data_IF_707553205099
#
_entry.id   IF_707553205099
#
_cell.length_a   1.000
_cell.length_b   1.000
_cell.length_c   1.000
_cell.angle_alpha   90.00
_cell.angle_beta   90.00
_cell.angle_gamma   90.00
#
_symmetry.space_group_name_H-M   'P 1'
#
loop_
_entity.id
_entity.type
_entity.pdbx_description
1 polymer ?
#
# COMPACT_ATOMS: atom_id res chain seq x y z
N UNK A 1 -12.74 -71.46 -5.45
CA UNK A 1 -13.07 -70.33 -4.76
C UNK A 1 -12.11 -69.69 -4.01
N UNK A 2 -11.62 -68.18 -4.01
CA UNK A 2 -10.36 -67.17 -3.26
C UNK A 2 -10.70 -66.13 -4.06
N UNK A 3 -10.74 -65.12 -3.32
CA UNK A 3 -11.05 -63.64 -3.84
C UNK A 3 -9.51 -62.84 -3.61
N UNK A 4 -8.50 -62.46 -4.55
CA UNK A 4 -7.80 -61.54 -4.61
C UNK A 4 -8.06 -60.10 -4.86
N UNK A 5 -7.77 -59.65 -3.53
CA UNK A 5 -8.10 -58.23 -3.28
C UNK A 5 -7.13 -57.38 -4.08
N UNK A 6 -7.12 -56.52 -4.75
CA UNK A 6 -6.17 -56.23 -5.52
C UNK A 6 -6.13 -54.55 -4.68
N UNK A 7 -5.19 -54.30 -4.28
CA UNK A 7 -5.06 -53.06 -3.83
C UNK A 7 -4.04 -52.12 -4.79
N UNK A 8 -4.90 -51.33 -5.78
CA UNK A 8 -4.44 -49.98 -6.31
C UNK A 8 -3.22 -49.22 -5.40
N UNK A 9 -2.69 -49.29 -5.40
CA UNK A 9 -1.68 -48.03 -4.93
C UNK A 9 -1.66 -46.96 -5.72
N UNK A 10 -2.65 -46.00 -5.39
CA UNK A 10 -2.68 -44.88 -6.47
C UNK A 10 -1.65 -44.09 -5.73
N UNK A 11 -0.41 -43.91 -6.57
CA UNK A 11 0.81 -43.27 -6.16
C UNK A 11 0.59 -41.88 -7.03
N UNK A 12 -0.34 -41.03 -6.16
CA UNK A 12 -0.10 -39.36 -6.60
C UNK A 12 0.76 -38.89 -6.67
N UNK A 13 1.98 -38.57 -7.72
CA UNK A 13 3.07 -37.62 -7.51
C UNK A 13 2.73 -36.60 -6.71
N UNK A 14 3.00 -36.19 -5.37
CA UNK A 14 2.90 -35.48 -4.78
C UNK A 14 4.41 -34.19 -5.46
N UNK A 15 4.31 -33.95 -6.68
CA UNK A 15 4.95 -32.91 -6.99
C UNK A 15 5.15 -31.99 -6.22
N UNK A 16 6.39 -31.65 -5.38
CA UNK A 16 6.21 -30.32 -4.71
C UNK A 16 6.69 -29.19 -5.86
N UNK A 17 5.40 -28.57 -5.94
CA UNK A 17 5.33 -27.35 -6.29
C UNK A 17 6.56 -26.50 -5.77
N UNK A 18 7.85 -26.78 -6.24
CA UNK A 18 8.68 -25.70 -5.56
C UNK A 18 8.38 -24.16 -6.13
N UNK A 19 8.17 -22.92 -5.54
CA UNK A 19 7.77 -21.63 -5.78
C UNK A 19 8.94 -21.59 -6.93
N UNK A 20 8.26 -21.10 -8.05
CA UNK A 20 9.26 -20.80 -9.00
C UNK A 20 9.90 -19.54 -8.97
N UNK A 21 11.20 -19.23 -8.35
CA UNK A 21 11.77 -18.71 -8.14
C UNK A 21 12.29 -17.83 -9.60
N UNK A 22 11.48 -16.33 -9.86
CA UNK A 22 11.80 -15.68 -10.73
C UNK A 22 13.17 -15.93 -11.30
N UNK A 23 13.51 -16.53 -12.14
CA UNK A 23 15.45 -16.61 -13.26
C UNK A 23 15.64 -14.89 -13.50
N UNK A 24 16.59 -14.69 -12.78
CA UNK A 24 17.06 -13.52 -12.87
C UNK A 24 18.03 -13.89 -14.09
N UNK A 25 17.60 -12.77 -15.28
CA UNK A 25 18.71 -12.82 -16.68
C UNK A 25 19.17 -12.01 -16.37
N UNK A 26 20.68 -12.23 -15.65
CA UNK A 26 21.84 -11.62 -15.48
C UNK A 26 23.07 -12.52 -15.06
N UNK A 27 24.27 -11.66 -15.86
CA UNK A 27 25.70 -12.66 -16.14
C UNK A 27 26.28 -13.06 -14.74
N UNK A 28 26.61 -13.95 -13.95
CA UNK A 28 27.40 -14.11 -13.20
C UNK A 28 28.44 -12.82 -12.42
N UNK A 29 28.53 -12.40 -11.64
CA UNK A 29 29.44 -11.46 -11.09
C UNK A 29 28.74 -9.80 -12.21
N UNK A 30 27.26 -9.90 -11.91
CA UNK A 30 26.85 -8.48 -12.17
C UNK A 30 27.08 -7.41 -11.57
N UNK A 31 27.54 -6.29 -11.75
CA UNK A 31 27.88 -5.22 -10.97
C UNK A 31 26.43 -4.91 -10.21
N UNK A 32 26.73 -3.91 -9.28
CA UNK A 32 25.25 -3.39 -8.44
C UNK A 32 24.68 -2.86 -9.29
N UNK A 33 25.12 -2.09 -9.50
CA UNK A 33 24.22 -0.66 -11.34
C UNK A 33 23.46 -2.13 -11.93
N UNK A 34 23.62 -3.20 -12.25
CA UNK A 34 23.32 -3.81 -13.45
C UNK A 34 22.06 -4.24 -13.37
N UNK A 35 22.48 -5.03 -11.61
CA UNK A 35 21.51 -6.00 -10.52
C UNK A 35 19.86 -5.03 -10.76
N UNK A 36 20.46 -3.72 -9.89
CA UNK A 36 19.22 -2.26 -9.86
C UNK A 36 18.65 -2.22 -11.14
N UNK A 37 19.50 -1.86 -12.40
CA UNK A 37 18.60 -1.95 -13.48
C UNK A 37 17.66 -2.49 -14.09
N UNK A 38 17.96 -4.07 -14.09
CA UNK A 38 17.99 -5.28 -14.44
C UNK A 38 16.29 -5.74 -13.21
N UNK A 39 16.13 -5.59 -12.13
CA UNK A 39 15.50 -5.33 -11.17
C UNK A 39 13.90 -4.55 -11.40
N UNK A 40 14.53 -3.15 -11.66
CA UNK A 40 13.64 -2.16 -12.13
C UNK A 40 13.07 -2.13 -13.18
N UNK A 41 13.74 -2.81 -14.32
CA UNK A 41 13.04 -3.09 -15.68
C UNK A 41 12.12 -4.07 -15.70
N UNK A 42 12.37 -5.42 -14.80
CA UNK A 42 11.34 -6.38 -14.55
C UNK A 42 9.99 -5.88 -13.75
N UNK A 43 10.90 -5.78 -12.36
CA UNK A 43 9.52 -4.78 -11.62
C UNK A 43 8.63 -3.86 -12.38
N UNK A 44 9.42 -3.20 -12.94
CA UNK A 44 8.18 -2.05 -14.14
C UNK A 44 7.65 -2.94 -15.19
N UNK A 45 8.01 -4.03 -15.51
CA UNK A 45 7.33 -4.70 -17.05
C UNK A 45 6.26 -5.67 -16.06
N UNK A 46 7.01 -6.11 -14.85
CA UNK A 46 5.54 -6.91 -14.00
C UNK A 46 4.13 -6.01 -13.93
N UNK A 47 3.93 -4.72 -13.34
CA UNK A 47 3.41 -4.05 -12.82
C UNK A 47 2.71 -3.43 -14.14
N UNK A 48 3.29 -3.27 -15.19
CA UNK A 48 2.61 -2.47 -16.65
C UNK A 48 1.75 -3.68 -17.41
N UNK A 49 2.11 -4.67 -17.10
CA UNK A 49 1.56 -6.01 -18.11
C UNK A 49 0.15 -5.90 -17.77
N UNK A 50 -0.89 -5.45 -18.47
CA UNK A 50 -2.22 -6.13 -18.33
C UNK A 50 -2.78 -7.08 -17.94
N UNK A 51 -2.10 -8.64 -18.17
CA UNK A 51 -2.33 -9.57 -17.34
C UNK A 51 -1.75 -10.10 -15.69
N UNK A 52 -1.32 -9.11 -15.45
CA UNK A 52 -0.58 -8.62 -14.18
C UNK A 52 -1.59 -8.07 -13.08
N UNK A 53 -2.89 -7.31 -14.07
CA UNK A 53 -3.20 -6.25 -13.31
C UNK A 53 -3.93 -6.62 -11.97
N UNK A 54 -4.58 -7.94 -12.02
CA UNK A 54 -5.00 -8.38 -10.74
C UNK A 54 -3.97 -9.14 -9.78
N UNK A 55 -2.80 -9.23 -10.25
CA UNK A 55 -1.92 -9.50 -9.55
C UNK A 55 -1.69 -8.82 -8.05
N UNK A 56 -2.30 -9.71 -6.40
CA UNK A 56 -1.55 -8.82 -5.16
C UNK A 56 -0.45 -8.50 -5.20
N UNK A 57 0.53 -7.75 -4.06
CA UNK A 57 1.61 -7.89 -3.79
C UNK A 57 2.42 -8.61 -3.82
N UNK A 58 2.28 -9.59 -2.59
CA UNK A 58 2.71 -10.88 -3.20
C UNK A 58 3.17 -11.46 -4.06
N UNK A 59 2.33 -12.11 -5.44
CA UNK A 59 2.38 -12.44 -6.30
C UNK A 59 3.19 -11.30 -7.43
N UNK A 60 2.65 -10.25 -7.36
CA UNK A 60 3.89 -9.07 -8.08
C UNK A 60 5.29 -9.50 -7.58
N UNK A 61 5.87 -9.42 -6.27
CA UNK A 61 7.26 -9.57 -5.60
C UNK A 61 7.59 -10.84 -6.23
N UNK A 62 6.66 -11.96 -6.16
CA UNK A 62 7.50 -13.20 -6.49
C UNK A 62 7.81 -13.14 -7.70
N UNK A 63 7.61 -12.43 -9.15
CA UNK A 63 7.98 -12.10 -10.49
C UNK A 63 9.64 -11.46 -10.24
N UNK A 64 9.68 -11.38 -9.27
CA UNK A 64 11.32 -10.26 -8.92
C UNK A 64 11.84 -10.62 -7.81
N UNK A 65 11.60 -12.01 -6.98
CA UNK A 65 12.23 -12.20 -5.54
C UNK A 65 13.60 -12.82 -5.50
N UNK A 66 14.48 -13.04 -7.25
CA UNK A 66 15.08 -13.66 -7.08
C UNK A 66 16.40 -12.70 -7.29
N UNK A 67 15.99 -11.01 -7.10
CA UNK A 67 16.91 -10.21 -6.73
C UNK A 67 17.11 -9.51 -5.23
N UNK A 68 16.31 -10.32 -4.49
CA UNK A 68 16.06 -9.93 -2.95
C UNK A 68 16.84 -11.07 -2.19
N UNK A 69 17.63 -10.59 -1.32
CA UNK A 69 17.84 -11.69 -0.13
C UNK A 69 16.50 -11.68 0.68
N UNK A 70 15.72 -12.68 0.86
CA UNK A 70 15.17 -12.67 1.44
C UNK A 70 14.90 -12.42 3.17
N UNK A 71 14.04 -11.70 3.39
CA UNK A 71 14.06 -10.94 4.23
C UNK A 71 13.87 -12.03 5.75
N UNK A 72 14.99 -12.40 6.49
CA UNK A 72 14.36 -13.53 7.69
C UNK A 72 13.46 -12.93 8.85
N UNK A 73 12.19 -13.82 9.63
CA UNK A 73 11.46 -13.47 10.13
C UNK A 73 11.56 -12.73 11.54
N UNK A 74 13.50 -13.24 12.27
CA UNK A 74 13.90 -12.13 12.53
C UNK A 74 14.38 -10.75 12.52
N UNK A 75 14.29 -10.71 11.17
CA UNK A 75 14.76 -9.26 10.65
C UNK A 75 13.78 -8.05 10.48
N UNK A 76 12.23 -9.05 9.68
CA UNK A 76 10.96 -8.48 9.94
C UNK A 76 10.49 -8.02 11.29
N UNK A 77 10.60 -8.84 12.43
CA UNK A 77 10.17 -8.62 13.70
C UNK A 77 11.21 -7.37 14.15
N UNK A 78 12.70 -7.30 13.96
CA UNK A 78 13.40 -6.07 13.93
C UNK A 78 13.14 -4.80 13.58
N UNK A 79 12.65 -4.80 12.21
CA UNK A 79 12.44 -3.08 11.53
C UNK A 79 11.51 -3.19 11.54
N UNK A 80 10.13 -4.37 11.84
CA UNK A 80 8.90 -3.93 11.18
C UNK A 80 8.57 -3.94 10.27
N UNK A 81 8.95 -3.99 9.09
CA UNK A 81 9.39 -3.49 7.50
C UNK A 81 9.60 -4.96 6.83
N UNK A 82 9.00 -4.85 5.30
CA UNK A 82 9.16 -5.77 4.27
C UNK A 82 9.88 -5.21 3.15
N UNK A 83 10.93 -4.98 3.06
CA UNK A 83 11.68 -3.73 2.37
C UNK A 83 11.19 -3.73 0.67
N UNK A 84 11.14 -5.56 0.79
CA UNK A 84 10.97 -5.99 -0.30
C UNK A 84 9.42 -5.52 -1.01
N UNK A 85 8.55 -5.70 -0.16
CA UNK A 85 6.81 -5.46 -0.27
C UNK A 85 7.16 -3.92 -0.67
N UNK A 86 7.48 -3.04 0.17
CA UNK A 86 7.54 -1.51 -0.14
C UNK A 86 8.15 -1.16 -1.59
N UNK A 87 9.08 -2.03 -2.16
CA UNK A 87 9.53 -1.32 -3.32
C UNK A 87 8.33 -1.92 -4.39
N UNK A 88 7.64 -2.93 -4.51
CA UNK A 88 6.37 -3.04 -5.37
C UNK A 88 5.38 -2.64 -5.00
N UNK A 89 5.05 -1.82 -3.96
CA UNK A 89 4.51 -0.73 -3.44
C UNK A 89 4.69 0.61 -4.23
N UNK A 90 5.92 0.61 -3.96
CA UNK A 90 6.33 1.90 -4.55
C UNK A 90 6.11 1.74 -6.19
N UNK A 91 6.65 1.10 -6.98
CA UNK A 91 6.30 1.13 -8.57
C UNK A 91 5.12 0.35 -9.05
N UNK A 92 3.78 0.09 -8.47
CA UNK A 92 2.38 0.01 -8.54
C UNK A 92 1.91 1.48 -8.68
N UNK A 93 2.20 2.21 -7.46
CA UNK A 93 1.74 3.59 -7.20
C UNK A 93 2.16 4.68 -8.38
N UNK A 94 3.61 4.51 -8.33
CA UNK A 94 4.18 5.67 -8.99
C UNK A 94 4.43 5.67 -10.36
N UNK A 95 4.42 4.27 -10.73
CA UNK A 95 4.44 3.81 -12.35
C UNK A 95 5.87 4.63 -12.96
N UNK A 96 7.22 4.42 -12.84
CA UNK A 96 8.26 5.00 -12.90
C UNK A 96 8.59 4.68 -14.66
N UNK A 97 8.41 5.97 -15.10
CA UNK A 97 8.89 5.58 -16.90
C UNK A 97 10.27 5.11 -17.31
N UNK A 98 10.97 6.00 -15.97
CA UNK A 98 12.37 6.35 -16.04
C UNK A 98 13.21 6.01 -14.75
N UNK A 99 13.95 5.93 -14.89
CA UNK A 99 14.92 6.24 -13.50
C UNK A 99 16.60 6.23 -13.66
N UNK A 100 17.20 6.74 -13.05
CA UNK A 100 18.75 7.40 -13.13
C UNK A 100 19.18 6.97 -11.90
N UNK A 101 20.68 6.21 -11.43
CA UNK A 101 21.27 6.00 -10.61
C UNK A 101 21.85 7.03 -10.21
N UNK A 102 21.54 8.00 -9.33
CA UNK A 102 22.51 9.32 -8.98
C UNK A 102 23.18 9.49 -8.06
N UNK A 103 23.73 8.48 -7.71
CA UNK A 103 24.81 8.37 -6.61
C UNK A 103 25.00 6.82 -6.61
N UNK A 104 26.24 6.18 -6.75
CA UNK A 104 26.40 4.37 -6.41
C UNK A 104 27.83 4.38 -5.24
N UNK A 105 27.77 3.94 -4.36
CA UNK A 105 29.04 3.97 -3.49
C UNK A 105 28.64 2.29 -3.06
N UNK A 106 30.20 1.88 -3.37
CA UNK A 106 30.36 0.14 -2.35
C UNK A 106 31.53 0.74 -1.56
N UNK A 107 31.44 -0.20 -0.87
CA UNK A 107 32.21 -0.90 0.46
C UNK A 107 32.64 -1.89 0.04
N UNK A 108 33.56 -3.00 0.10
CA UNK A 108 33.62 -4.02 0.37
C UNK A 108 32.84 -5.01 -0.44
N UNK A 109 31.97 -5.77 0.56
CA UNK A 109 30.81 -6.64 0.32
C UNK A 109 29.02 -5.92 0.29
N UNK A 110 29.55 -4.49 0.46
CA UNK A 110 27.98 -3.30 0.83
C UNK A 110 27.76 -2.44 -0.50
N UNK A 111 26.68 -1.95 -0.83
CA UNK A 111 26.82 -1.32 -2.23
C UNK A 111 25.46 -0.51 -1.24
N UNK A 112 25.06 0.86 -1.07
CA UNK A 112 24.27 1.74 -1.42
C UNK A 112 24.14 2.50 -2.93
N UNK A 113 22.82 2.68 -3.49
CA UNK A 113 22.27 3.32 -4.32
C UNK A 113 21.44 4.45 -4.25
N UNK A 114 21.42 5.77 -4.74
CA UNK A 114 20.87 6.98 -4.64
C UNK A 114 20.14 6.60 -5.67
N UNK A 115 18.82 6.19 -5.85
CA UNK A 115 17.96 6.42 -7.40
C UNK A 115 16.47 7.12 -7.72
N UNK A 116 16.84 8.30 -8.52
CA UNK A 116 16.07 8.83 -8.86
C UNK A 116 15.22 8.45 -9.93
N UNK A 117 13.48 8.49 -9.49
CA UNK A 117 12.57 7.66 -10.56
C UNK A 117 12.02 8.95 -11.02
N UNK A 118 11.76 8.90 -12.88
CA UNK A 118 10.19 9.73 -12.91
C UNK A 118 9.20 8.87 -13.11
N UNK A 119 8.14 9.79 -12.23
CA UNK A 119 6.71 8.69 -12.64
C UNK A 119 6.18 8.88 -14.34
N UNK A 120 5.47 8.18 -13.91
CA UNK A 120 4.55 7.95 -15.51
C UNK A 120 3.58 8.86 -15.45
N UNK A 121 2.85 9.72 -16.27
CA UNK A 121 1.88 10.24 -16.10
C UNK A 121 0.70 9.56 -16.15
N UNK A 122 -0.38 9.52 -15.34
CA UNK A 122 -1.68 8.27 -15.48
C UNK A 122 -2.42 8.63 -16.36
N UNK A 123 -2.79 8.16 -16.90
CA UNK A 123 -4.00 8.36 -18.01
C UNK A 123 -5.21 9.27 -17.82
N UNK A 124 -4.76 10.75 -18.30
CA UNK A 124 -6.25 11.26 -18.45
C UNK A 124 -6.23 12.93 -17.57
N UNK A 125 -5.81 12.52 -16.75
CA UNK A 125 -5.46 13.98 -15.69
C UNK A 125 -4.19 14.52 -15.24
N UNK A 126 -3.88 15.65 -16.58
CA UNK A 126 -2.46 16.46 -15.96
C UNK A 126 -2.24 17.04 -14.42
N UNK A 127 -1.58 16.59 -13.71
CA UNK A 127 -1.69 16.85 -11.98
C UNK A 127 -0.56 17.22 -12.31
N UNK A 128 0.22 18.47 -12.04
CA UNK A 128 1.09 19.51 -11.65
C UNK A 128 2.47 18.73 -11.08
N UNK A 129 1.70 17.80 -10.28
CA UNK A 129 3.26 16.96 -9.55
C UNK A 129 3.47 15.49 -9.84
N UNK A 130 2.73 15.46 -11.45
CA UNK A 130 2.84 13.90 -11.93
C UNK A 130 4.18 13.55 -12.54
N UNK A 131 5.03 14.64 -12.65
CA UNK A 131 6.03 14.92 -13.11
C UNK A 131 7.61 15.06 -12.37
N UNK A 132 7.66 15.29 -10.87
CA UNK A 132 8.09 15.91 -9.76
C UNK A 132 8.93 14.23 -9.64
N UNK A 133 10.13 14.13 -10.00
CA UNK A 133 11.16 13.50 -9.65
C UNK A 133 11.28 12.56 -8.21
N UNK A 134 11.26 11.54 -8.08
CA UNK A 134 11.32 10.99 -6.79
C UNK A 134 12.67 10.29 -6.71
N UNK A 135 13.15 10.73 -5.02
CA UNK A 135 14.58 10.38 -4.78
C UNK A 135 14.46 9.03 -3.82
N UNK A 136 15.17 8.26 -3.99
CA UNK A 136 14.62 6.44 -3.19
C UNK A 136 16.27 6.08 -2.74
N UNK A 137 16.45 5.31 -2.31
CA UNK A 137 17.70 4.46 -1.29
C UNK A 137 17.43 3.03 -1.56
N UNK A 138 18.26 2.15 -2.69
CA UNK A 138 18.48 0.71 -2.43
C UNK A 138 20.03 0.47 -1.28
N UNK A 139 19.69 -0.55 -0.93
CA UNK A 139 21.03 -1.01 0.16
C UNK A 139 21.13 -2.63 -1.17
N UNK A 140 22.78 -2.94 -0.92
CA UNK A 140 22.87 -4.36 -1.71
C UNK A 140 24.02 -5.01 -0.89
N UNK A 141 24.15 -6.58 -0.79
CA UNK A 141 25.49 -6.87 0.21
C UNK A 141 25.70 -8.10 -1.16
N UNK A 142 27.05 -7.83 -1.32
CA UNK A 142 27.70 -9.11 -2.23
C UNK A 142 27.58 -10.74 -1.67
N UNK A 143 26.78 -11.79 -1.90
CA UNK A 143 26.65 -12.83 -1.33
C UNK A 143 27.19 -14.01 -2.60
N UNK A 144 28.19 -15.12 -2.40
CA UNK A 144 28.61 -16.01 -3.43
C UNK A 144 28.88 -15.51 -4.61
N UNK A 145 29.56 -14.10 -4.90
CA UNK A 145 30.26 -13.25 -6.17
C UNK A 145 29.07 -12.73 -6.68
N UNK A 146 28.03 -12.83 -6.59
CA UNK A 146 26.59 -11.89 -6.60
C UNK A 146 26.06 -11.01 -5.92
N UNK A 147 25.74 -9.76 -6.52
CA UNK A 147 24.67 -8.98 -5.90
C UNK A 147 23.38 -9.04 -5.48
N UNK A 148 22.81 -8.61 -4.47
CA UNK A 148 21.44 -8.85 -3.79
C UNK A 148 21.02 -7.43 -3.01
N UNK A 149 20.01 -7.22 -3.25
CA UNK A 149 18.92 -6.08 -2.42
C UNK A 149 18.54 -6.92 -1.63
N UNK A 150 19.13 -5.77 -0.34
CA UNK A 150 18.37 -6.16 0.84
C UNK A 150 17.66 -4.88 1.52
N UNK A 151 17.70 -4.13 1.44
CA UNK A 151 16.33 -2.97 1.79
C UNK A 151 16.59 -2.02 0.75
N UNK A 152 15.61 -1.39 0.65
CA UNK A 152 14.29 -0.26 -0.28
C UNK A 152 14.66 0.68 0.88
N UNK A 153 14.57 2.05 0.87
CA UNK A 153 13.71 3.53 1.46
C UNK A 153 13.49 4.08 0.17
N UNK A 154 12.01 3.91 0.05
CA UNK A 154 11.30 4.69 -0.69
C UNK A 154 11.36 6.61 -0.08
N UNK A 155 11.09 7.20 -0.98
CA UNK A 155 11.47 8.81 -0.50
C UNK A 155 11.09 8.94 0.51
N UNK A 156 11.91 9.64 1.39
CA UNK A 156 12.20 10.99 2.39
C UNK A 156 11.44 11.65 2.52
N UNK A 157 10.11 10.73 3.99
CA UNK A 157 9.28 11.57 3.90
C UNK A 157 10.08 12.85 5.29
N UNK A 158 9.96 13.81 4.28
CA UNK A 158 10.33 14.95 5.13
C UNK A 158 10.50 14.80 6.46
N UNK A 159 11.34 14.33 7.65
CA UNK A 159 11.20 14.38 8.87
C UNK A 159 9.84 15.08 9.49
N UNK A 160 8.89 14.29 9.69
CA UNK A 160 7.15 14.39 9.76
C UNK A 160 7.52 16.14 11.08
N UNK A 161 6.52 16.89 10.27
CA UNK A 161 5.85 17.84 11.07
C UNK A 161 5.05 17.36 12.17
N UNK A 162 5.39 17.77 13.29
CA UNK A 162 4.49 17.59 14.43
C UNK A 162 3.17 17.06 14.58
N UNK A 163 3.26 15.44 14.45
CA UNK A 163 2.08 15.21 14.43
C UNK A 163 0.76 16.08 14.40
N UNK A 164 -0.48 16.58 14.20
CA UNK A 164 -1.32 17.40 14.71
C UNK A 164 -2.14 16.96 15.68
N UNK A 165 -2.46 18.29 17.06
CA UNK A 165 -3.17 17.49 17.87
C UNK A 165 -4.20 16.90 17.56
N UNK A 166 -4.60 15.65 18.42
CA UNK A 166 -6.37 15.49 17.97
C UNK A 166 -7.12 16.28 18.57
N UNK A 167 -7.93 16.31 17.40
CA UNK A 167 -9.32 16.83 17.22
C UNK A 167 -10.60 16.27 19.08
N UNK A 168 -10.62 17.63 19.70
CA UNK A 168 -11.56 17.30 20.99
C UNK A 168 -12.85 16.84 20.11
N UNK A 169 -13.58 15.70 21.00
CA UNK A 169 -15.06 15.59 20.49
C UNK A 169 -15.91 16.06 21.79
N UNK A 170 -17.11 16.34 21.17
CA UNK A 170 -17.48 17.61 21.91
C UNK A 170 -19.15 16.65 22.51
N UNK A 171 -19.45 16.43 23.54
CA UNK A 171 -20.63 16.28 24.08
C UNK A 171 -21.86 15.98 23.09
N UNK A 172 -22.29 17.45 22.09
CA UNK A 172 -22.91 17.78 21.30
C UNK A 172 -22.89 17.34 19.69
N UNK A 173 -21.86 16.67 19.73
CA UNK A 173 -20.81 16.26 18.36
C UNK A 173 -22.28 15.33 18.01
N UNK A 174 -22.92 15.13 16.84
CA UNK A 174 -23.55 14.19 15.92
C UNK A 174 -22.57 13.19 15.15
N UNK A 175 -23.77 12.13 14.61
CA UNK A 175 -22.84 11.30 14.16
C UNK A 175 -22.55 11.96 12.57
N UNK A 176 -23.52 12.78 12.57
CA UNK A 176 -23.10 13.13 10.47
C UNK A 176 -21.85 14.89 11.28
N UNK A 177 -21.83 15.21 11.90
CA UNK A 177 -20.60 16.20 12.21
C UNK A 177 -19.38 15.65 12.68
N UNK A 178 -19.46 14.17 13.24
CA UNK A 178 -18.11 13.35 13.56
C UNK A 178 -17.98 12.75 11.75
N UNK A 179 -18.39 12.23 11.00
CA UNK A 179 -18.25 11.75 9.85
C UNK A 179 -17.89 13.10 9.07
N UNK A 180 -18.51 14.56 9.01
CA UNK A 180 -17.88 15.33 8.43
C UNK A 180 -16.75 16.07 8.73
N UNK A 181 -16.23 16.09 9.85
CA UNK A 181 -14.99 17.06 10.30
C UNK A 181 -13.96 15.66 10.17
N UNK A 182 -14.33 14.69 10.14
CA UNK A 182 -13.39 13.27 9.87
C UNK A 182 -13.04 13.07 8.27
N UNK A 183 -14.05 13.14 7.21
CA UNK A 183 -14.04 13.90 6.08
C UNK A 183 -13.46 14.67 5.13
N UNK A 184 -13.59 16.43 6.40
CA UNK A 184 -12.50 17.31 5.89
C UNK A 184 -11.09 17.23 5.73
N UNK A 185 -10.53 16.63 7.37
CA UNK A 185 -9.20 15.79 7.20
C UNK A 185 -9.10 15.02 6.09
N UNK A 186 -9.55 13.89 5.65
CA UNK A 186 -9.37 13.37 5.11
C UNK A 186 -9.26 13.82 3.57
N UNK A 187 -9.96 14.80 3.32
CA UNK A 187 -9.74 15.07 1.56
C UNK A 187 -9.11 16.38 2.14
N UNK A 188 -8.06 17.16 3.01
CA UNK A 188 -7.22 18.39 3.32
C UNK A 188 -5.60 16.90 2.69
N UNK A 189 -5.87 15.96 3.79
CA UNK A 189 -4.99 15.31 3.94
C UNK A 189 -4.50 13.88 3.32
N UNK A 190 -5.25 13.36 2.29
CA UNK A 190 -5.39 12.48 1.56
C UNK A 190 -6.04 12.83 0.22
N UNK A 191 -6.43 13.51 -0.05
CA UNK A 191 -6.68 14.10 -1.12
C UNK A 191 -5.79 14.32 -2.32
N UNK A 192 -6.32 14.66 -3.59
CA UNK A 192 -5.19 14.89 -4.50
C UNK A 192 -4.41 16.01 -4.83
N UNK A 193 -4.39 16.87 -3.91
CA UNK A 193 -4.11 18.06 -3.41
C UNK A 193 -2.85 17.70 -2.49
N UNK A 194 -2.68 16.45 -1.84
CA UNK A 194 -1.76 16.26 -0.40
C UNK A 194 -0.29 15.08 -0.81
N UNK A 195 -0.26 15.06 -2.04
CA UNK A 195 1.19 14.18 -2.81
C UNK A 195 0.88 12.99 -3.22
N UNK A 196 1.78 12.14 -2.92
CA UNK A 196 1.98 10.62 -3.22
C UNK A 196 0.70 10.08 -2.19
N UNK A 197 0.46 8.97 -2.52
CA UNK A 197 -0.69 8.34 -2.21
C UNK A 197 -0.12 7.71 -1.00
N UNK A 198 -0.76 7.93 0.40
CA UNK A 198 0.09 7.51 1.81
C UNK A 198 0.84 8.51 2.69
N UNK A 199 1.10 9.31 2.23
CA UNK A 199 2.45 10.21 2.76
C UNK A 199 1.68 11.08 4.22
N UNK A 200 0.38 10.91 4.05
CA UNK A 200 -0.43 11.27 5.17
C UNK A 200 -0.99 10.88 6.35
N UNK A 201 -1.19 9.33 5.94
CA UNK A 201 -1.82 8.86 6.80
C UNK A 201 -1.99 8.67 8.26
N UNK A 202 -0.64 9.11 8.68
CA UNK A 202 -0.43 8.62 10.01
C UNK A 202 -0.87 10.53 10.35
N UNK A 203 -0.79 11.05 10.00
CA UNK A 203 -1.58 13.07 10.07
C UNK A 203 -2.89 13.02 10.21
N UNK A 204 -4.11 12.12 9.68
CA UNK A 204 -4.80 11.93 9.88
C UNK A 204 -5.78 11.08 10.82
N UNK A 205 -4.87 9.84 10.93
CA UNK A 205 -4.71 8.73 11.86
C UNK A 205 -4.52 9.66 13.42
N UNK A 206 -3.64 10.61 13.60
CA UNK A 206 -3.21 11.32 14.84
C UNK A 206 -4.42 12.72 15.35
N UNK A 207 -4.98 13.16 14.10
CA UNK A 207 -5.69 14.25 14.60
C UNK A 207 -7.07 13.57 14.62
N UNK A 208 -7.58 12.35 14.34
CA UNK A 208 -9.15 11.66 14.39
C UNK A 208 -8.61 10.93 15.60
N UNK A 209 -7.72 10.71 15.95
CA UNK A 209 -7.66 9.93 17.36
C UNK A 209 -8.74 9.68 17.99
N UNK A 210 -9.13 10.84 18.74
CA UNK A 210 -9.99 10.87 19.70
C UNK A 210 -11.71 10.43 19.32
N UNK A 211 -11.81 10.79 17.76
CA UNK A 211 -13.12 10.48 17.65
C UNK A 211 -13.60 9.00 17.28
N UNK A 212 -12.62 8.34 17.62
CA UNK A 212 -12.56 6.99 17.34
C UNK A 212 -13.12 6.88 18.67
N UNK A 213 -14.00 5.20 18.66
CA UNK A 213 -13.85 4.36 19.87
C UNK A 213 -12.29 3.74 19.77
N UNK A 214 -11.40 4.08 21.35
CA UNK A 214 -10.50 3.29 21.87
C UNK A 214 -10.58 1.72 22.21
N UNK A 215 -10.77 0.85 20.92
CA UNK A 215 -10.69 -0.77 20.82
C UNK A 215 -10.12 -1.33 19.50
N UNK A 216 -9.48 -1.92 19.96
CA UNK A 216 -8.07 -2.57 18.98
C UNK A 216 -8.89 -2.71 17.77
N UNK A 217 -10.07 -3.31 17.08
CA UNK A 217 -11.00 -3.09 15.86
C UNK A 217 -11.41 -1.99 15.85
N UNK A 218 -11.96 -1.59 16.25
CA UNK A 218 -11.83 0.36 15.49
C UNK A 218 -10.59 0.74 14.88
N UNK A 219 -9.36 0.53 16.04
CA UNK A 219 -8.03 0.98 15.56
C UNK A 219 -7.71 0.57 13.86
N UNK A 220 -8.06 -1.21 13.92
CA UNK A 220 -7.75 -1.79 12.56
C UNK A 220 -8.88 -1.36 11.35
N UNK A 221 -10.26 -1.05 11.68
CA UNK A 221 -11.15 -0.31 10.77
C UNK A 221 -10.22 0.85 10.20
N UNK A 222 -10.00 1.57 11.18
CA UNK A 222 -9.64 3.01 10.96
C UNK A 222 -8.54 2.96 10.08
N UNK A 223 -7.24 2.21 10.13
CA UNK A 223 -6.10 1.61 9.35
C UNK A 223 -6.60 1.28 8.18
N UNK A 224 -7.57 0.76 7.88
CA UNK A 224 -8.19 -0.12 6.59
C UNK A 224 -8.84 1.22 5.79
N UNK A 225 -9.71 1.97 6.42
CA UNK A 225 -9.86 2.63 5.96
C UNK A 225 -9.11 3.90 5.72
N UNK A 226 -8.74 4.08 5.81
CA UNK A 226 -7.11 5.27 5.91
C UNK A 226 -6.38 5.02 4.31
N UNK A 227 -6.35 3.47 4.39
CA UNK A 227 -5.39 3.08 3.16
C UNK A 227 -6.54 2.82 2.11
N UNK A 228 -7.72 2.63 2.34
CA UNK A 228 -8.31 3.20 1.25
C UNK A 228 -8.50 4.27 0.52
N UNK A 229 -8.91 4.82 1.74
CA UNK A 229 -9.05 6.86 1.57
C UNK A 229 -7.53 6.95 0.41
N UNK A 230 -6.71 6.42 0.79
CA UNK A 230 -5.61 7.33 0.31
C UNK A 230 -5.52 6.46 -1.03
N UNK A 231 -5.84 5.24 -1.44
CA UNK A 231 -6.16 5.21 -3.00
C UNK A 231 -7.14 5.77 -3.79
N UNK A 232 -8.22 5.98 -2.95
CA UNK A 232 -9.20 6.34 -3.42
C UNK A 232 -8.82 8.08 -3.64
N UNK A 233 -8.00 8.82 -2.92
CA UNK A 233 -7.46 10.28 -3.00
C UNK A 233 -8.91 10.86 -3.30
N UNK A 234 -9.93 11.02 -2.52
CA UNK A 234 -11.23 11.82 -2.51
C UNK A 234 -10.69 13.32 -2.79
N UNK A 235 -12.05 13.76 -3.66
CA UNK A 235 -12.04 15.03 -4.07
C UNK A 235 -13.20 15.69 -3.09
N UNK A 236 -14.37 14.99 -3.45
CA UNK A 236 -15.49 15.51 -2.58
C UNK A 236 -16.36 14.03 -1.95
N UNK A 237 -16.98 14.46 -0.65
CA UNK A 237 -18.17 13.41 -0.38
C UNK A 237 -19.51 13.91 -0.12
N UNK A 238 -20.30 13.43 0.11
CA UNK A 238 -21.98 13.73 0.83
C UNK A 238 -22.04 12.52 1.02
N UNK A 239 -23.16 12.93 2.18
CA UNK A 239 -24.05 11.99 3.11
C UNK A 239 -25.15 11.47 2.39
N UNK A 240 -25.21 10.46 1.90
CA UNK A 240 -26.55 9.39 1.55
C UNK A 240 -27.63 9.42 2.64
N UNK A 241 -27.14 8.22 3.65
CA UNK A 241 -28.16 7.78 4.60
C UNK A 241 -27.35 7.76 6.09
N UNK A 242 -28.55 8.20 7.05
CA UNK A 242 -28.08 7.97 8.51
C UNK A 242 -29.11 7.50 8.74
N UNK A 243 -28.94 5.88 9.83
CA UNK A 243 -29.79 5.36 10.42
C UNK A 243 -29.10 5.31 11.87
N UNK A 244 -30.02 6.46 12.36
CA UNK A 244 -29.50 6.51 13.96
C UNK A 244 -30.34 6.15 15.02
N UNK A 245 -29.98 5.09 15.78
CA UNK A 245 -30.42 4.55 17.42
C UNK A 245 -30.04 5.39 18.44
N UNK A 246 -30.77 5.55 19.54
CA UNK A 246 -30.60 5.87 20.47
C UNK A 246 -28.61 5.67 21.32
N UNK A 247 -28.43 4.91 20.54
CA UNK A 247 -26.78 4.22 20.98
C UNK A 247 -26.00 3.92 19.83
N UNK A 248 -26.49 3.76 19.35
CA UNK A 248 -25.37 3.44 17.60
C UNK A 248 -26.29 3.75 16.39
N UNK A 249 -25.56 4.49 15.55
CA UNK A 249 -25.64 5.03 14.12
C UNK A 249 -24.95 4.53 13.04
N UNK A 250 -25.22 4.36 11.72
CA UNK A 250 -25.05 3.96 10.56
C UNK A 250 -24.88 5.12 9.66
N UNK A 251 -24.10 5.53 8.92
CA UNK A 251 -23.74 6.54 7.99
C UNK A 251 -23.10 6.04 6.44
N UNK A 252 -24.19 6.02 5.71
CA UNK A 252 -23.84 5.65 3.98
C UNK A 252 -23.31 7.28 3.75
N UNK A 253 -22.12 7.27 3.03
CA UNK A 253 -21.42 8.07 2.55
C UNK A 253 -21.35 7.32 1.38
N UNK A 254 -21.39 8.63 -0.02
CA UNK A 254 -20.58 8.79 -1.46
C UNK A 254 -19.28 9.29 -1.45
N UNK A 255 -17.95 8.77 -2.01
CA UNK A 255 -16.91 9.45 -2.31
C UNK A 255 -16.97 9.88 -3.96
N UNK A 256 -16.47 10.72 -4.14
CA UNK A 256 -16.10 11.47 -5.65
C UNK A 256 -14.52 10.94 -5.35
N UNK A 257 -13.83 10.18 -6.76
CA UNK A 257 -12.64 10.34 -6.47
C UNK A 257 -11.81 10.01 -8.47
N UNK A 258 -11.22 11.13 -8.49
CA UNK A 258 -10.83 11.03 -9.56
C UNK A 258 -9.21 9.61 -10.00
N UNK A 259 -9.04 9.17 -8.87
CA UNK A 259 -8.09 8.10 -9.04
C UNK A 259 -8.41 7.13 -10.11
N UNK A 260 -7.61 6.93 -10.68
CA UNK A 260 -7.52 5.47 -11.58
C UNK A 260 -7.09 4.21 -10.90
N UNK A 261 -6.98 4.62 -9.71
CA UNK A 261 -7.06 3.12 -8.37
C UNK A 261 -8.52 2.76 -7.54
N UNK A 262 -9.50 3.59 -8.12
CA UNK A 262 -10.67 3.66 -7.55
C UNK A 262 -11.27 2.31 -8.23
N UNK A 263 -11.13 2.24 -9.57
CA UNK A 263 -11.48 1.44 -10.42
C UNK A 263 -10.91 -0.20 -9.70
N UNK A 264 -10.00 -0.18 -8.85
CA UNK A 264 -9.15 -1.45 -8.99
C UNK A 264 -9.76 -1.67 -6.85
N UNK A 265 -10.35 -0.71 -6.41
CA UNK A 265 -11.32 -1.31 -4.63
C UNK A 265 -12.43 -1.90 -5.53
N UNK A 266 -11.96 -3.10 -5.32
CA UNK A 266 -13.65 -4.04 -4.50
C UNK A 266 -14.98 -3.17 -4.07
N UNK A 267 -15.52 -2.99 -5.28
CA UNK A 267 -16.86 -2.00 -4.41
C UNK A 267 -16.93 -1.21 -5.22
N UNK A 268 -15.82 -0.29 -5.66
CA UNK A 268 -15.98 0.67 -6.50
C UNK A 268 -16.73 0.73 -7.91
N UNK A 269 -17.32 1.33 -8.50
CA UNK A 269 -17.83 1.59 -9.83
C UNK A 269 -16.72 1.10 -10.52
N UNK A 270 -16.95 0.43 -11.76
CA UNK A 270 -15.78 0.00 -12.62
C UNK A 270 -15.70 1.36 -13.69
N UNK A 271 -16.04 1.84 -13.58
CA UNK A 271 -16.23 3.15 -14.42
C UNK A 271 -16.01 4.26 -13.99
N UNK A 272 -15.48 4.14 -12.56
CA UNK A 272 -14.37 5.32 -11.96
C UNK A 272 -14.94 6.20 -10.94
N UNK A 273 -16.97 5.57 -10.97
CA UNK A 273 -18.12 6.00 -10.33
C UNK A 273 -18.17 6.41 -9.38
N UNK A 274 -18.34 7.07 -8.19
CA UNK A 274 -18.43 7.15 -6.97
C UNK A 274 -18.87 5.93 -5.84
N UNK A 275 -17.58 6.14 -4.98
CA UNK A 275 -17.68 4.80 -3.85
C UNK A 275 -18.63 5.06 -2.86
N UNK A 276 -19.36 3.86 -2.25
CA UNK A 276 -19.86 4.31 -1.26
C UNK A 276 -19.49 3.73 -0.35
N UNK A 277 -19.43 4.31 1.25
CA UNK A 277 -18.79 3.51 2.49
C UNK A 277 -19.70 3.61 3.74
N UNK A 278 -19.69 2.95 4.43
CA UNK A 278 -20.68 3.07 5.59
C UNK A 278 -19.71 3.20 6.83
N UNK A 279 -20.08 3.93 7.63
CA UNK A 279 -19.61 4.20 9.29
C UNK A 279 -20.40 3.51 10.16
N UNK A 280 -20.28 2.85 10.85
CA UNK A 280 -20.47 2.70 12.22
C UNK A 280 -20.02 3.64 13.06
N UNK A 281 -20.77 3.90 14.30
CA UNK A 281 -21.16 4.80 15.55
C UNK A 281 -21.63 4.58 16.66
N UNK A 282 -20.97 4.71 17.67
CA UNK A 282 -21.60 4.76 18.85
C UNK A 282 -21.39 5.49 20.13
N UNK A 283 -22.45 5.80 20.74
CA UNK A 283 -22.23 6.65 21.98
C UNK A 283 -21.14 5.53 23.21
N UNK A 284 -20.15 6.59 23.67
CA UNK A 284 -19.31 6.42 24.87
C UNK A 284 -19.50 7.11 25.87
N UNK A 285 -20.15 6.92 27.07
CA UNK A 285 -19.85 8.18 27.73
C UNK A 285 -20.61 9.49 27.55
N UNK A 286 -21.80 8.90 27.05
CA UNK A 286 -22.27 9.98 26.40
C UNK A 286 -22.38 10.97 25.39
N UNK A 287 -20.78 10.45 24.77
CA UNK A 287 -20.36 11.33 23.56
C UNK A 287 -20.37 10.15 22.36
N UNK A 288 -20.84 10.69 20.99
CA UNK A 288 -20.69 10.19 20.10
C UNK A 288 -19.24 9.54 19.30
N UNK A 289 -18.70 8.62 19.17
CA UNK A 289 -17.65 8.22 18.47
C UNK A 289 -17.49 7.02 17.56
N UNK A 290 -16.92 7.30 16.49
CA UNK A 290 -16.78 6.56 15.23
C UNK A 290 -15.87 4.89 15.68
N UNK A 291 -16.57 4.17 15.23
CA UNK A 291 -16.51 2.96 15.64
C UNK A 291 -15.77 1.82 14.24
N UNK A 292 -16.78 1.94 13.33
CA UNK A 292 -15.85 1.06 12.18
C UNK A 292 -16.41 1.67 10.92
N UNK A 293 -15.23 1.40 9.45
CA UNK A 293 -15.19 1.41 8.44
C UNK A 293 -16.16 -0.02 8.19
N UNK A 294 -17.55 0.03 7.38
CA UNK A 294 -18.25 -1.15 6.18
C UNK A 294 -18.08 -1.13 5.04
N UNK A 295 -17.79 -1.50 4.02
CA UNK A 295 -17.77 -1.77 2.90
C UNK A 295 -19.54 -2.71 2.98
#
# INVERSE_FOLDING_TARGET
MDRRIFFLACLIGLSLVSPVQAKRELAAGALPQTVLEAFFSDLSTAVENPANAELGLNATYNLVDGYWIRTTREQVQQTGQVADLNSVIFFKFNRPSSWVITSLRSAGEFARAEVRFQPSASAGVVRNKEHDTIDTTFNLVLKNDDWFIVDFKGPEVKPSEALPDALTVDPSDTPATLVSRFMDIVLQELGPASGSPGSNVNKVAAATKNMWVDERDSRRSLGQGLTMMSMLQPTSWHLVELDQQRSTAELTITIESGSPVAALVPGANKDGGPTTIRFLAKTTNGQWLLQAFIR
#
